data_IF_096515664034
#
_entry.id   IF_096515664034
#
_cell.length_a   1.000
_cell.length_b   1.000
_cell.length_c   1.000
_cell.angle_alpha   90.00
_cell.angle_beta   90.00
_cell.angle_gamma   90.00
#
_symmetry.space_group_name_H-M   'P 1'
#
loop_
_entity.id
_entity.type
_entity.pdbx_description
1 polymer ?
#
# COMPACT_ATOMS: atom_id res chain seq x y z
N UNK A 1 25.49 15.61 -17.89
CA UNK A 1 24.37 14.35 -17.88
C UNK A 1 23.16 14.51 -16.83
N UNK A 2 23.03 15.16 -15.62
CA UNK A 2 21.54 15.86 -15.07
C UNK A 2 21.17 16.69 -15.75
N UNK A 3 22.42 18.15 -15.62
CA UNK A 3 22.35 19.10 -16.01
C UNK A 3 21.12 18.94 -17.50
N UNK A 4 21.86 18.39 -18.47
CA UNK A 4 21.67 18.31 -20.41
C UNK A 4 20.22 17.69 -20.42
N UNK A 5 19.92 16.82 -19.58
CA UNK A 5 18.73 15.96 -19.52
C UNK A 5 17.54 16.67 -19.44
N UNK A 6 17.60 17.66 -18.43
CA UNK A 6 16.78 18.45 -18.12
C UNK A 6 16.76 20.26 -18.45
N UNK A 7 17.58 20.66 -19.05
CA UNK A 7 17.98 21.59 -19.38
C UNK A 7 17.95 22.49 -20.85
N UNK A 8 17.89 21.15 -21.70
CA UNK A 8 17.96 21.14 -23.25
C UNK A 8 16.96 20.79 -24.04
N UNK A 9 16.05 20.05 -23.14
CA UNK A 9 14.82 19.59 -23.58
C UNK A 9 14.18 20.44 -23.68
N UNK A 10 13.83 21.54 -24.28
CA UNK A 10 12.17 22.33 -24.72
C UNK A 10 11.50 21.32 -25.31
N UNK A 11 11.23 20.01 -24.89
CA UNK A 11 9.85 19.15 -25.80
C UNK A 11 8.59 19.85 -25.55
N UNK A 12 8.30 20.04 -24.35
CA UNK A 12 7.20 21.20 -23.96
C UNK A 12 6.42 20.24 -22.91
N UNK A 13 7.28 19.01 -22.37
CA UNK A 13 6.67 18.35 -21.50
C UNK A 13 6.68 18.17 -19.67
N UNK A 14 5.15 18.66 -19.75
CA UNK A 14 5.05 18.87 -18.07
C UNK A 14 5.62 17.90 -17.14
N UNK A 15 6.16 17.14 -17.57
CA UNK A 15 7.13 16.14 -16.64
C UNK A 15 8.00 14.78 -17.35
N UNK A 16 9.16 15.19 -16.88
CA UNK A 16 10.21 14.04 -17.48
C UNK A 16 10.88 13.40 -16.37
N UNK A 17 11.18 12.43 -16.85
CA UNK A 17 12.05 11.53 -15.68
C UNK A 17 13.60 10.79 -16.19
N UNK A 18 14.19 10.47 -15.90
CA UNK A 18 15.87 9.95 -15.64
C UNK A 18 16.14 9.17 -14.72
N UNK A 19 15.81 8.15 -15.12
CA UNK A 19 16.65 6.77 -14.26
C UNK A 19 18.09 7.03 -14.48
N UNK A 20 18.46 6.87 -13.02
CA UNK A 20 20.20 6.79 -13.10
C UNK A 20 20.16 5.19 -12.55
N UNK A 21 20.74 4.16 -13.18
CA UNK A 21 21.08 2.99 -12.52
C UNK A 21 22.64 3.34 -11.55
N UNK A 22 22.07 2.84 -10.34
CA UNK A 22 23.17 3.25 -9.45
C UNK A 22 24.23 1.78 -9.09
N UNK A 23 23.37 0.30 -8.98
CA UNK A 23 23.61 -0.91 -8.88
C UNK A 23 22.47 -1.44 -9.83
N UNK A 24 23.31 -2.51 -10.56
CA UNK A 24 22.49 -3.75 -11.33
C UNK A 24 22.60 -5.04 -11.14
N UNK A 25 22.77 -4.94 -9.64
CA UNK A 25 22.58 -6.72 -9.52
C UNK A 25 23.46 -7.48 -9.85
N UNK A 26 24.08 -6.94 -10.74
CA UNK A 26 25.04 -8.01 -11.78
C UNK A 26 25.96 -8.65 -10.77
N UNK A 27 26.68 -10.09 -11.15
CA UNK A 27 27.78 -10.24 -10.82
C UNK A 27 28.50 -10.47 -11.89
N UNK A 28 29.25 -9.64 -11.79
CA UNK A 28 30.68 -9.17 -12.88
C UNK A 28 31.98 -10.30 -12.08
N UNK A 29 31.89 -10.20 -10.56
CA UNK A 29 32.86 -11.19 -9.68
C UNK A 29 32.05 -11.70 -8.73
N UNK A 30 31.86 -13.42 -8.56
CA UNK A 30 31.35 -13.99 -7.70
C UNK A 30 31.56 -13.62 -6.25
N UNK A 31 32.56 -12.88 -6.29
CA UNK A 31 33.08 -12.41 -4.96
C UNK A 31 32.78 -10.80 -3.99
N UNK A 32 32.25 -10.52 -5.35
CA UNK A 32 31.53 -9.61 -4.64
C UNK A 32 30.33 -9.36 -3.94
N UNK A 33 30.27 -9.12 -2.53
CA UNK A 33 29.38 -9.22 -1.25
C UNK A 33 28.29 -9.25 -1.82
N UNK A 34 28.08 -8.18 -3.08
CA UNK A 34 26.44 -7.64 -3.21
C UNK A 34 25.58 -8.60 -4.18
N UNK A 35 25.90 -9.66 -4.12
CA UNK A 35 26.05 -10.38 -5.58
C UNK A 35 24.06 -11.03 -5.08
N UNK A 36 23.29 -10.58 -6.05
CA UNK A 36 21.94 -11.06 -5.80
C UNK A 36 21.31 -10.59 -4.67
N UNK A 37 21.63 -9.49 -4.27
CA UNK A 37 20.81 -8.60 -3.23
C UNK A 37 19.83 -7.84 -3.78
N UNK A 38 19.28 -7.53 -5.47
CA UNK A 38 18.51 -6.74 -5.93
C UNK A 38 19.62 -5.47 -6.83
N UNK A 39 18.93 -4.81 -6.60
CA UNK A 39 19.42 -3.31 -7.21
C UNK A 39 19.00 -2.15 -7.23
N UNK A 40 19.22 -0.52 -7.29
CA UNK A 40 18.91 0.51 -6.54
C UNK A 40 19.21 1.59 -8.35
N UNK A 41 17.90 1.96 -8.36
CA UNK A 41 17.90 3.26 -9.15
C UNK A 41 17.70 4.37 -8.69
N UNK A 42 18.25 5.25 -8.88
CA UNK A 42 17.65 7.11 -8.92
C UNK A 42 17.07 7.62 -9.59
N UNK A 43 15.53 7.74 -9.57
CA UNK A 43 15.15 8.16 -10.27
C UNK A 43 14.54 9.75 -9.81
N UNK A 44 15.18 10.61 -11.12
CA UNK A 44 14.75 12.16 -11.09
C UNK A 44 13.50 12.34 -11.66
N UNK A 45 12.57 13.20 -11.12
CA UNK A 45 11.66 13.86 -11.89
C UNK A 45 11.53 15.46 -11.81
N UNK A 46 11.46 16.02 -13.13
CA UNK A 46 11.21 17.65 -13.04
C UNK A 46 9.87 17.71 -13.44
N UNK A 47 9.21 18.28 -13.04
CA UNK A 47 7.86 19.34 -13.27
C UNK A 47 7.96 20.44 -13.71
N UNK A 48 6.94 20.67 -14.68
CA UNK A 48 7.16 22.34 -15.70
C UNK A 48 5.71 22.48 -15.61
N UNK A 49 4.91 22.94 -15.00
CA UNK A 49 3.36 23.91 -14.43
C UNK A 49 3.16 25.25 -14.99
N UNK A 50 1.76 25.55 -15.63
CA UNK A 50 1.74 26.53 -16.16
C UNK A 50 0.97 27.45 -14.57
N UNK A 51 1.32 28.60 -14.14
CA UNK A 51 1.23 29.01 -12.55
C UNK A 51 -0.58 29.04 -12.49
N UNK A 52 -0.97 29.95 -13.83
CA UNK A 52 -2.41 30.38 -14.12
C UNK A 52 -3.42 28.63 -14.10
N UNK A 53 -2.99 27.42 -14.24
CA UNK A 53 -3.83 26.37 -13.86
C UNK A 53 -3.63 25.67 -12.28
N UNK A 54 -2.30 26.47 -11.71
CA UNK A 54 -2.34 26.16 -10.48
C UNK A 54 -1.97 26.99 -9.54
N UNK A 55 -3.18 27.62 -9.37
CA UNK A 55 -2.77 28.92 -8.60
C UNK A 55 -1.98 28.99 -7.08
N UNK A 56 -2.21 28.24 -6.21
CA UNK A 56 -2.00 27.02 -5.25
C UNK A 56 -0.57 26.88 -5.14
N UNK A 57 -0.42 26.41 -6.67
CA UNK A 57 1.88 25.96 -6.73
C UNK A 57 2.49 26.34 -6.18
N UNK A 58 3.65 25.68 -5.51
CA UNK A 58 4.56 26.21 -4.65
C UNK A 58 5.79 25.86 -5.62
N UNK A 59 6.39 26.81 -6.51
CA UNK A 59 7.79 26.54 -7.45
C UNK A 59 8.90 27.10 -6.89
N UNK A 60 9.86 26.24 -6.86
CA UNK A 60 11.02 26.66 -6.27
C UNK A 60 11.76 27.19 -7.59
N UNK A 61 11.66 27.32 -8.68
CA UNK A 61 11.88 28.15 -9.54
C UNK A 61 11.25 28.64 -10.55
N UNK A 62 10.88 29.61 -11.36
CA UNK A 62 9.66 30.05 -12.47
C UNK A 62 10.50 30.59 -13.49
N UNK A 63 9.94 30.37 -14.77
CA UNK A 63 10.09 31.11 -16.12
C UNK A 63 9.28 31.53 -16.68
N UNK A 64 9.53 32.61 -17.88
CA UNK A 64 8.48 32.52 -18.73
C UNK A 64 8.85 32.02 -19.98
N UNK A 65 7.78 31.48 -20.42
CA UNK A 65 7.86 31.37 -21.80
C UNK A 65 6.89 31.34 -22.85
N UNK A 66 7.33 31.95 -23.71
CA UNK A 66 6.02 32.61 -24.38
C UNK A 66 5.02 33.54 -24.24
N UNK A 67 5.30 34.21 -23.31
CA UNK A 67 4.23 35.14 -22.10
C UNK A 67 3.67 34.15 -21.21
N UNK A 68 3.75 32.99 -21.07
CA UNK A 68 3.52 32.27 -19.83
C UNK A 68 4.15 31.68 -18.86
N UNK A 69 3.66 31.92 -17.47
CA UNK A 69 4.64 32.14 -16.23
C UNK A 69 4.25 29.96 -15.89
N UNK A 70 5.43 30.05 -16.42
CA UNK A 70 5.75 28.41 -15.72
C UNK A 70 6.87 28.40 -14.48
N UNK A 71 6.11 27.00 -13.59
CA UNK A 71 6.84 26.85 -12.30
C UNK A 71 7.31 25.58 -12.42
N UNK A 72 8.55 25.33 -12.08
CA UNK A 72 9.64 23.71 -12.05
C UNK A 72 9.67 23.61 -10.82
N UNK A 73 9.45 22.41 -10.67
CA UNK A 73 9.70 21.63 -9.25
C UNK A 73 10.19 20.17 -9.42
N UNK A 74 11.03 19.85 -8.75
CA UNK A 74 12.06 18.41 -8.88
C UNK A 74 12.12 17.61 -7.49
N UNK A 75 11.56 16.52 -7.81
CA UNK A 75 12.23 14.72 -6.90
C UNK A 75 12.78 14.37 -7.08
N UNK A 76 13.81 14.07 -6.47
CA UNK A 76 15.19 12.98 -6.15
C UNK A 76 14.27 11.84 -5.89
N UNK A 77 13.90 10.64 -6.73
CA UNK A 77 13.59 8.97 -5.47
C UNK A 77 14.90 7.81 -5.79
N UNK A 78 15.30 7.58 -4.50
CA UNK A 78 16.27 6.33 -4.37
C UNK A 78 14.83 5.24 -4.61
N UNK A 79 14.88 4.44 -5.67
CA UNK A 79 14.41 2.90 -5.55
C UNK A 79 15.25 1.96 -5.33
N UNK A 80 15.02 1.45 -4.64
CA UNK A 80 15.87 0.37 -3.77
C UNK A 80 14.18 -1.09 -4.26
N UNK A 81 15.49 -2.02 -5.03
CA UNK A 81 14.72 -2.93 -5.15
C UNK A 81 15.08 -4.31 -4.84
N UNK A 82 14.95 -5.16 -3.53
CA UNK A 82 15.12 -6.29 -2.73
C UNK A 82 14.36 -7.49 -2.86
N UNK A 83 15.52 -8.72 -2.72
CA UNK A 83 14.40 -9.65 -2.12
C UNK A 83 14.40 -10.20 -1.17
N UNK A 84 13.15 -10.24 -0.99
CA UNK A 84 12.67 -10.60 0.32
C UNK A 84 11.71 -12.21 0.83
N UNK A 85 12.03 -12.91 1.64
CA UNK A 85 11.27 -14.21 1.98
C UNK A 85 10.37 -13.82 2.75
N UNK A 86 8.73 -13.76 2.39
CA UNK A 86 7.57 -13.65 3.18
C UNK A 86 7.19 -14.83 3.80
N UNK A 87 6.19 -14.88 4.52
CA UNK A 87 5.51 -16.50 4.90
C UNK A 87 4.06 -15.71 4.53
N UNK A 88 3.57 -16.93 3.92
CA UNK A 88 1.95 -17.13 3.54
C UNK A 88 0.93 -18.10 4.33
N UNK A 89 0.04 -17.19 4.45
CA UNK A 89 -0.71 -18.26 4.41
C UNK A 89 -2.05 -18.65 3.17
N UNK A 90 -2.23 -19.84 3.16
CA UNK A 90 -3.05 -20.72 2.42
C UNK A 90 -4.46 -21.30 3.14
N UNK A 91 -5.39 -20.92 3.08
CA UNK A 91 -6.55 -20.92 3.62
C UNK A 91 -7.86 -21.89 2.56
N UNK A 92 -8.25 -22.83 3.16
CA UNK A 92 -9.39 -23.16 2.15
C UNK A 92 -10.63 -22.14 2.59
N UNK A 93 -10.56 -21.79 0.95
CA UNK A 93 -11.75 -20.98 0.53
C UNK A 93 -11.76 -19.44 0.51
N UNK A 94 -10.24 -19.06 0.68
CA UNK A 94 -10.17 -17.96 0.11
C UNK A 94 -8.60 -17.49 -0.50
N UNK A 95 -8.24 -16.43 -1.42
CA UNK A 95 -6.70 -17.01 -1.87
C UNK A 95 -5.50 -16.49 -0.65
N UNK A 96 -4.66 -16.85 -0.88
CA UNK A 96 -3.85 -17.49 -0.23
C UNK A 96 -3.03 -15.60 -0.09
N UNK A 97 -2.67 -15.26 1.40
CA UNK A 97 -2.45 -13.38 1.69
C UNK A 97 -0.74 -13.92 2.30
N UNK A 98 -0.08 -12.79 1.96
CA UNK A 98 1.16 -12.81 3.41
C UNK A 98 0.82 -12.49 4.66
N UNK A 99 1.49 -13.16 5.55
CA UNK A 99 1.14 -12.84 7.06
C UNK A 99 2.62 -11.89 7.34
N UNK A 100 3.72 -12.36 7.15
CA UNK A 100 4.75 -11.48 7.63
C UNK A 100 6.07 -11.41 6.61
N UNK A 101 6.72 -10.42 6.61
CA UNK A 101 7.92 -10.88 6.11
C UNK A 101 9.30 -10.74 7.08
N UNK A 102 9.82 -12.09 6.77
CA UNK A 102 10.65 -12.60 7.49
C UNK A 102 12.27 -12.01 7.61
N UNK A 103 13.03 -11.91 6.39
CA UNK A 103 14.00 -11.72 6.20
C UNK A 103 14.91 -11.60 4.56
N UNK A 104 15.74 -10.82 4.38
CA UNK A 104 16.10 -10.79 2.79
C UNK A 104 16.24 -12.11 2.55
N UNK A 105 15.90 -12.28 1.02
CA UNK A 105 15.88 -13.50 -0.02
C UNK A 105 17.35 -13.90 -0.41
N UNK A 106 18.57 -12.87 -0.22
CA UNK A 106 19.68 -13.03 -0.53
C UNK A 106 20.57 -14.16 0.45
N UNK A 107 19.49 -14.32 1.45
CA UNK A 107 20.99 -15.32 2.83
C UNK A 107 19.93 -16.47 2.99
N UNK A 108 20.14 -17.67 2.64
CA UNK A 108 19.06 -18.74 3.39
C UNK A 108 20.46 -19.43 4.31
N UNK A 109 20.83 -18.85 4.99
CA UNK A 109 21.68 -19.56 6.32
C UNK A 109 21.23 -20.60 7.16
N UNK A 110 20.06 -21.14 6.89
CA UNK A 110 19.19 -22.43 7.85
C UNK A 110 18.96 -23.31 7.01
N UNK A 111 18.74 -23.26 5.07
CA UNK A 111 18.90 -24.46 4.96
C UNK A 111 20.34 -24.63 3.86
N UNK A 112 21.23 -25.73 4.67
CA UNK A 112 22.42 -25.82 4.67
C UNK A 112 22.38 -26.46 3.43
N UNK A 113 21.43 -27.85 2.83
CA UNK A 113 21.61 -28.00 1.34
C UNK A 113 20.13 -28.52 1.09
N UNK A 114 19.33 -27.69 0.19
CA UNK A 114 18.56 -28.43 -0.96
C UNK A 114 18.21 -30.02 -0.43
N UNK A 115 17.03 -30.15 -0.23
CA UNK A 115 16.82 -32.04 0.54
C UNK A 115 16.89 -32.67 -1.39
N UNK A 116 16.68 -32.06 -2.56
CA UNK A 116 16.53 -32.38 -3.97
C UNK A 116 17.56 -31.45 -4.60
N UNK A 117 18.57 -32.32 -5.61
CA UNK A 117 19.16 -31.63 -6.79
C UNK A 117 17.71 -31.00 -7.88
N UNK A 118 18.51 -29.70 -7.67
CA UNK A 118 18.02 -28.66 -8.99
C UNK A 118 17.18 -28.00 -7.96
N UNK A 119 16.72 -28.00 -6.26
CA UNK A 119 16.00 -27.07 -5.79
C UNK A 119 16.92 -25.97 -5.14
N UNK A 120 16.48 -24.76 -5.99
CA UNK A 120 17.56 -23.41 -5.00
C UNK A 120 17.07 -22.61 -3.80
N UNK A 121 18.15 -22.85 -2.70
CA UNK A 121 17.89 -22.31 -2.06
C UNK A 121 18.70 -21.30 -1.14
N UNK A 122 18.29 -20.08 -2.26
CA UNK A 122 18.80 -18.66 -1.99
C UNK A 122 17.77 -18.07 -3.32
N UNK A 123 17.70 -16.92 -3.30
CA UNK A 123 16.85 -15.96 -4.39
C UNK A 123 18.06 -15.06 -4.54
N UNK A 124 18.46 -15.98 -5.95
CA UNK A 124 19.94 -14.75 -6.87
C UNK A 124 18.69 -13.65 -7.81
N UNK A 125 18.64 -12.26 -7.59
CA UNK A 125 18.28 -11.73 -8.39
C UNK A 125 19.41 -11.54 -9.61
N UNK A 126 20.79 -11.79 -9.74
CA UNK A 126 21.59 -11.09 -10.65
C UNK A 126 21.14 -11.52 -12.23
N UNK A 127 20.95 -10.65 -12.96
CA UNK A 127 20.03 -10.72 -14.04
C UNK A 127 18.49 -10.79 -14.51
N UNK A 128 18.12 -10.62 -13.02
CA UNK A 128 16.49 -10.29 -13.01
C UNK A 128 16.59 -8.74 -13.33
N UNK A 129 17.10 -7.78 -12.97
CA UNK A 129 16.99 -6.20 -13.26
C UNK A 129 16.86 -6.12 -14.70
N UNK A 130 17.23 -6.83 -15.33
CA UNK A 130 16.83 -6.06 -17.28
C UNK A 130 15.48 -6.52 -17.41
N UNK A 131 15.00 -7.39 -16.60
CA UNK A 131 13.45 -7.84 -16.49
C UNK A 131 12.40 -6.87 -15.85
N UNK A 132 13.01 -6.33 -14.76
CA UNK A 132 12.57 -5.63 -13.61
C UNK A 132 12.73 -4.09 -14.67
N UNK A 133 13.85 -3.74 -15.67
CA UNK A 133 13.74 -2.37 -16.45
C UNK A 133 13.35 -2.27 -17.11
N UNK A 134 12.07 -3.12 -17.96
CA UNK A 134 11.33 -3.47 -18.91
C UNK A 134 9.92 -3.00 -18.23
N UNK A 135 9.78 -3.57 -16.97
CA UNK A 135 8.27 -3.04 -16.43
C UNK A 135 8.58 -1.78 -16.01
N UNK A 136 9.89 -1.17 -15.57
CA UNK A 136 10.24 -0.23 -14.82
C UNK A 136 9.65 0.98 -16.23
N UNK A 137 10.69 0.71 -17.10
CA UNK A 137 9.83 1.87 -18.09
C UNK A 137 8.48 1.87 -18.71
N UNK A 138 8.07 0.68 -18.79
CA UNK A 138 6.80 0.56 -19.33
C UNK A 138 5.76 1.69 -18.00
N UNK A 139 6.11 1.08 -16.82
CA UNK A 139 5.55 1.90 -15.71
C UNK A 139 5.52 3.84 -15.42
N UNK A 140 6.91 4.23 -16.12
CA UNK A 140 7.51 5.25 -16.61
C UNK A 140 6.51 6.07 -17.72
N UNK A 141 6.51 5.57 -18.66
CA UNK A 141 6.24 5.63 -19.92
C UNK A 141 4.70 6.35 -19.45
N UNK A 142 3.90 5.27 -18.93
CA UNK A 142 2.45 5.42 -18.67
C UNK A 142 2.40 6.50 -17.92
N UNK A 143 3.16 6.82 -16.83
CA UNK A 143 2.68 7.23 -15.60
C UNK A 143 3.38 9.03 -16.52
N UNK A 144 4.24 9.61 -16.85
CA UNK A 144 4.91 10.27 -17.70
C UNK A 144 3.88 10.60 -18.86
N UNK A 145 2.94 10.09 -19.19
CA UNK A 145 2.18 10.24 -20.48
C UNK A 145 1.20 11.39 -20.20
N UNK A 146 1.79 12.33 -21.48
CA UNK A 146 0.74 13.51 -21.47
C UNK A 146 0.11 13.55 -22.28
N UNK A 147 -1.45 14.56 -22.00
CA UNK A 147 -1.86 14.96 -23.30
C UNK A 147 -0.90 16.25 -24.34
N UNK A 148 -0.25 15.92 -25.46
CA UNK A 148 0.01 16.78 -25.99
C UNK A 148 -0.52 17.77 -26.33
N UNK A 149 -2.03 17.87 -26.89
CA UNK A 149 -3.01 19.18 -26.83
C UNK A 149 -2.84 19.93 -25.48
N UNK A 150 -2.42 19.79 -24.56
CA UNK A 150 -2.62 20.93 -23.37
C UNK A 150 -0.98 20.77 -22.81
N UNK A 151 0.13 21.43 -23.23
CA UNK A 151 1.28 21.66 -22.39
C UNK A 151 0.92 22.63 -21.69
N UNK A 152 2.31 22.01 -19.82
CA UNK A 152 2.33 22.55 -19.31
C UNK A 152 1.26 22.72 -17.99
N UNK A 153 0.45 21.65 -18.35
CA UNK A 153 -1.26 21.31 -17.98
C UNK A 153 -0.50 20.35 -17.18
N UNK A 154 -0.87 20.11 -15.81
CA UNK A 154 -0.57 19.09 -14.54
C UNK A 154 -1.59 17.96 -15.04
N UNK A 155 -1.19 17.43 -15.13
CA UNK A 155 -1.69 15.82 -15.30
C UNK A 155 -2.20 15.50 -14.13
N UNK A 156 -3.65 14.04 -13.82
CA UNK A 156 -4.05 13.55 -12.91
C UNK A 156 -2.63 13.12 -11.68
N UNK A 157 -1.56 12.54 -12.09
CA UNK A 157 -0.82 11.80 -11.72
C UNK A 157 0.45 12.99 -11.23
N UNK A 158 0.69 14.15 -11.41
CA UNK A 158 1.33 15.39 -10.55
C UNK A 158 0.17 15.86 -9.68
N UNK A 159 -0.81 15.74 -9.62
CA UNK A 159 -1.59 16.38 -8.60
C UNK A 159 -1.60 15.16 -7.47
N UNK A 160 -1.66 13.72 -7.47
CA UNK A 160 -1.71 13.25 -7.13
C UNK A 160 -0.13 12.64 -6.06
N UNK A 161 1.07 13.38 -6.74
CA UNK A 161 2.03 13.34 -6.79
C UNK A 161 2.64 14.56 -5.16
N UNK A 162 1.39 15.62 -5.02
CA UNK A 162 1.14 16.50 -4.24
C UNK A 162 0.42 15.74 -2.90
N UNK A 163 0.04 14.98 -2.77
CA UNK A 163 -0.85 14.37 -1.73
C UNK A 163 -2.32 14.80 -1.78
N UNK A 164 -2.81 15.68 -2.81
CA UNK A 164 -3.99 16.07 -3.15
C UNK A 164 -4.48 15.16 -4.08
N UNK A 165 -6.38 14.66 -3.92
CA UNK A 165 -6.92 13.90 -4.61
C UNK A 165 -7.14 14.49 -6.22
N UNK A 166 -7.10 13.77 -7.07
CA UNK A 166 -7.72 14.34 -8.26
C UNK A 166 -8.97 14.87 -8.25
N UNK A 167 -9.70 15.31 -7.24
CA UNK A 167 -10.97 15.93 -7.35
C UNK A 167 -10.81 17.81 -7.46
N UNK A 168 -9.87 18.29 -7.01
CA UNK A 168 -9.52 19.36 -7.05
C UNK A 168 -9.00 19.48 -8.72
N UNK A 169 -8.78 18.59 -9.64
CA UNK A 169 -8.40 18.78 -11.08
C UNK A 169 -7.17 19.72 -10.85
N UNK A 170 -7.09 20.28 -11.75
CA UNK A 170 -5.57 20.84 -12.45
C UNK A 170 -4.98 21.81 -10.97
N UNK A 171 -5.80 23.15 -10.71
CA UNK A 171 -5.75 23.35 -9.29
C UNK A 171 -5.30 22.65 -7.87
N UNK A 172 -5.40 22.05 -8.08
CA UNK A 172 -4.86 20.50 -6.95
C UNK A 172 -3.67 20.28 -6.80
N UNK A 173 -3.07 21.03 -7.60
CA UNK A 173 -1.48 20.41 -8.02
C UNK A 173 -0.89 21.93 -6.95
N UNK A 174 0.15 21.51 -5.53
CA UNK A 174 0.63 22.54 -4.71
C UNK A 174 2.20 22.30 -5.11
N UNK A 175 3.07 21.24 -4.27
CA UNK A 175 4.08 21.21 -4.33
C UNK A 175 4.69 19.71 -3.98
N UNK A 176 5.39 19.38 -4.84
CA UNK A 176 6.08 17.52 -5.03
C UNK A 176 5.82 17.31 -3.37
N UNK A 177 5.11 16.10 -2.92
CA UNK A 177 5.58 15.34 -1.76
C UNK A 177 5.81 13.92 -1.99
N UNK A 178 7.23 13.82 -1.04
CA UNK A 178 8.10 12.68 -0.81
C UNK A 178 7.31 11.13 -0.30
N UNK A 179 6.53 11.44 0.31
CA UNK A 179 5.88 10.46 0.72
C UNK A 179 4.58 10.41 -0.75
N UNK A 180 3.89 11.24 -0.62
CA UNK A 180 2.73 10.73 -2.39
C UNK A 180 3.69 10.16 -3.33
N UNK A 181 4.89 11.18 -3.99
CA UNK A 181 5.41 10.09 -5.00
C UNK A 181 5.91 9.04 -4.74
N UNK A 182 6.40 8.49 -3.19
CA UNK A 182 6.62 7.38 -2.73
C UNK A 182 5.49 6.13 -3.40
N UNK A 183 4.78 6.82 -2.23
CA UNK A 183 3.48 5.73 -2.56
C UNK A 183 2.93 5.50 -4.73
N UNK A 184 2.70 6.75 -4.97
CA UNK A 184 2.30 6.85 -6.52
C UNK A 184 3.14 6.01 -7.28
N UNK A 185 4.54 5.88 -7.05
CA UNK A 185 5.88 5.32 -7.81
C UNK A 185 5.76 3.74 -7.31
N UNK A 186 5.51 3.62 -6.02
CA UNK A 186 5.82 2.52 -6.11
C UNK A 186 4.31 1.15 -6.41
N UNK A 187 3.04 1.97 -6.17
CA UNK A 187 2.12 1.43 -6.67
C UNK A 187 1.70 1.09 -8.30
N UNK A 188 2.32 2.12 -8.57
CA UNK A 188 2.47 2.06 -10.35
C UNK A 188 4.19 0.93 -10.91
N UNK A 189 5.17 1.22 -9.95
CA UNK A 189 5.91 0.20 -10.36
C UNK A 189 5.26 -1.32 -9.61
N UNK A 190 5.04 -1.24 -8.61
CA UNK A 190 4.25 -3.06 -8.34
C UNK A 190 3.54 -3.23 -9.28
N UNK A 191 2.38 -2.82 -9.76
CA UNK A 191 0.90 -2.92 -10.63
C UNK A 191 2.11 -3.82 -12.33
N UNK A 192 3.09 -3.23 -12.43
CA UNK A 192 3.83 -3.51 -13.94
C UNK A 192 5.01 -4.59 -13.71
N UNK A 193 5.52 -4.54 -12.15
CA UNK A 193 6.88 -5.60 -12.26
C UNK A 193 6.48 -7.04 -11.99
N UNK A 194 5.28 -6.51 -11.27
CA UNK A 194 5.01 -8.49 -10.87
C UNK A 194 5.04 -9.47 -11.66
N UNK A 195 4.16 -9.04 -13.45
CA UNK A 195 4.63 -10.05 -14.41
C UNK A 195 5.60 -10.93 -14.73
N UNK A 196 6.85 -9.87 -14.21
CA UNK A 196 7.97 -9.79 -14.65
C UNK A 196 9.03 -10.14 -13.76
N UNK A 197 8.62 -10.36 -12.19
CA UNK A 197 9.39 -10.94 -11.55
C UNK A 197 8.35 -12.39 -11.21
N UNK A 198 7.32 -12.94 -11.66
CA UNK A 198 7.15 -14.06 -11.37
C UNK A 198 8.05 -15.75 -11.84
N UNK A 199 8.83 -16.32 -11.42
CA UNK A 199 9.56 -17.42 -11.81
C UNK A 199 8.70 -18.60 -12.01
N UNK A 200 9.36 -19.86 -12.91
CA UNK A 200 8.49 -21.30 -12.75
C UNK A 200 9.84 -22.14 -11.72
N UNK A 201 11.03 -21.49 -11.06
CA UNK A 201 12.04 -22.51 -10.93
C UNK A 201 11.58 -22.88 -9.44
N UNK A 202 12.09 -24.24 -9.05
CA UNK A 202 11.77 -24.88 -7.47
C UNK A 202 12.65 -23.99 -7.04
N UNK A 203 12.05 -23.29 -5.67
CA UNK A 203 12.58 -23.08 -4.85
C UNK A 203 12.35 -24.00 -3.07
N UNK A 204 13.46 -23.88 -2.42
CA UNK A 204 12.73 -24.36 -0.75
C UNK A 204 12.04 -23.84 -0.38
N UNK A 205 10.72 -24.10 -0.10
CA UNK A 205 10.21 -23.27 1.26
C UNK A 205 9.61 -24.57 2.60
N UNK A 206 9.73 -23.96 3.26
CA UNK A 206 9.36 -24.58 5.27
C UNK A 206 8.10 -24.16 4.93
N UNK A 207 6.89 -25.39 4.58
CA UNK A 207 5.57 -25.51 5.30
C UNK A 207 5.29 -25.37 6.28
N UNK A 208 4.82 -25.52 7.54
CA UNK A 208 4.18 -25.09 9.06
C UNK A 208 3.03 -25.63 8.88
N UNK A 209 2.70 -26.63 9.78
CA UNK A 209 0.83 -27.06 9.62
C UNK A 209 0.40 -26.24 10.61
N UNK A 210 -1.33 -26.07 9.92
CA UNK A 210 -1.46 -24.97 11.06
C UNK A 210 -1.97 -26.19 12.50
N UNK A 211 -1.10 -26.06 13.40
CA UNK A 211 -1.11 -26.34 14.66
C UNK A 211 -2.76 -25.84 15.20
N UNK A 212 -3.58 -26.23 15.37
CA UNK A 212 -4.79 -25.73 16.34
C UNK A 212 -4.31 -25.82 17.77
N UNK A 213 -4.04 -24.76 18.42
CA UNK A 213 -3.70 -24.63 19.90
C UNK A 213 -4.88 -24.30 20.76
N UNK A 214 -5.95 -24.44 20.14
CA UNK A 214 -7.56 -24.40 20.99
C UNK A 214 -8.70 -25.02 20.42
N UNK A 215 -9.24 -26.01 20.77
CA UNK A 215 -10.89 -26.36 20.29
C UNK A 215 -11.32 -26.14 21.23
N UNK A 216 -12.75 -25.15 21.26
CA UNK A 216 -13.51 -24.91 21.99
C UNK A 216 -14.74 -25.63 21.23
N UNK A 217 -15.25 -26.60 22.64
CA UNK A 217 -16.37 -27.18 22.41
C UNK A 217 -17.11 -26.31 23.01
N UNK A 218 -18.43 -25.90 21.92
CA UNK A 218 -19.41 -25.03 22.69
C UNK A 218 -21.01 -26.20 23.26
N UNK A 219 -20.98 -26.53 24.47
CA UNK A 219 -21.71 -27.56 25.26
C UNK A 219 -23.47 -26.58 24.41
N UNK A 220 -24.04 -27.45 23.66
CA UNK A 220 -25.47 -27.37 22.70
C UNK A 220 -26.33 -26.99 23.69
N UNK A 221 -26.34 -27.59 24.74
CA UNK A 221 -27.37 -27.82 25.59
C UNK A 221 -27.24 -26.53 26.52
N UNK A 222 -26.11 -26.25 27.05
CA UNK A 222 -26.11 -24.69 27.68
C UNK A 222 -26.39 -23.41 26.99
N UNK A 223 -25.82 -23.25 25.59
CA UNK A 223 -25.81 -22.84 24.78
C UNK A 223 -27.48 -22.12 24.27
N UNK A 224 -27.96 -23.22 24.58
CA UNK A 224 -29.41 -23.52 24.26
C UNK A 224 -30.51 -22.82 25.36
N UNK A 225 -29.74 -23.34 26.40
CA UNK A 225 -30.64 -22.80 27.61
C UNK A 225 -30.75 -21.59 28.02
N UNK A 226 -29.10 -20.93 27.70
CA UNK A 226 -29.19 -19.56 27.77
C UNK A 226 -29.74 -18.76 26.40
N UNK A 227 -29.51 -18.71 25.40
CA UNK A 227 -30.45 -18.68 24.43
C UNK A 227 -31.88 -18.56 24.62
N UNK A 228 -32.54 -19.60 25.42
CA UNK A 228 -33.68 -19.69 25.25
C UNK A 228 -34.29 -18.65 26.79
N UNK A 229 -33.29 -18.56 27.72
CA UNK A 229 -33.75 -18.05 29.35
C UNK A 229 -33.43 -16.66 28.66
N UNK A 230 -32.98 -15.95 27.38
CA UNK A 230 -32.88 -14.35 27.24
C UNK A 230 -33.90 -14.33 26.57
N UNK A 231 -34.46 -15.10 25.74
CA UNK A 231 -35.76 -15.04 24.66
C UNK A 231 -36.74 -14.89 26.05
N UNK A 232 -36.78 -15.35 26.91
CA UNK A 232 -38.16 -15.72 27.83
C UNK A 232 -38.21 -14.43 28.94
N UNK A 233 -37.08 -13.72 28.85
CA UNK A 233 -37.02 -12.63 29.89
C UNK A 233 -37.28 -11.82 28.55
N UNK A 234 -37.21 -11.76 27.94
CA UNK A 234 -37.90 -10.59 26.66
C UNK A 234 -39.16 -10.54 26.47
N UNK A 235 -39.59 -11.90 26.52
CA UNK A 235 -41.45 -12.11 26.06
C UNK A 235 -41.80 -11.10 27.43
N UNK A 236 -41.09 -11.67 28.87
CA UNK A 236 -41.17 -11.62 30.01
C UNK A 236 -42.12 -9.95 30.00
N UNK A 237 -40.60 -8.94 29.55
CA UNK A 237 -40.53 -7.91 29.59
C UNK A 237 -41.39 -7.09 28.72
N UNK A 238 -41.27 -7.52 27.55
CA UNK A 238 -42.58 -7.07 26.83
C UNK A 238 -44.15 -7.51 26.98
N UNK A 239 -44.42 -8.03 27.88
CA UNK A 239 -45.59 -8.29 28.49
C UNK A 239 -45.79 -7.87 29.73
N UNK A 240 -44.93 -7.82 30.52
CA UNK A 240 -45.03 -6.73 31.64
C UNK A 240 -45.00 -4.98 31.57
N UNK A 241 -44.70 -4.38 30.06
CA UNK A 241 -45.00 -3.38 30.10
C UNK A 241 -46.51 -2.37 30.32
N UNK A 242 -46.81 -1.77 31.50
CA UNK A 242 -48.22 -1.87 31.48
C UNK A 242 -48.56 -0.54 30.55
N UNK A 243 -49.50 -1.10 30.00
CA UNK A 243 -50.14 0.08 29.08
C UNK A 243 -51.11 0.99 29.83
N UNK A 244 -51.24 2.40 29.22
CA UNK A 244 -52.00 3.10 29.90
C UNK A 244 -53.48 3.28 29.25
N UNK A 245 -54.59 3.31 30.34
CA UNK A 245 -56.05 3.28 30.04
C UNK A 245 -56.40 3.98 28.47
N UNK A 246 -56.36 3.33 27.43
CA UNK A 246 -56.57 3.64 26.53
C UNK A 246 -55.52 3.52 25.17
N UNK A 247 -54.59 1.94 25.62
CA UNK A 247 -54.62 1.44 24.48
C UNK A 247 -53.08 1.72 23.77
N UNK A 248 -52.33 3.04 24.08
CA UNK A 248 -51.28 3.42 23.84
C UNK A 248 -49.90 2.93 24.70
N UNK A 249 -49.57 1.88 24.04
CA UNK A 249 -47.63 2.29 24.33
C UNK A 249 -46.88 3.12 25.12
N UNK A 250 -46.73 3.15 25.99
CA UNK A 250 -45.68 4.51 27.05
C UNK A 250 -44.75 4.46 26.22
N UNK A 251 -44.07 3.44 25.46
CA UNK A 251 -42.79 3.16 24.42
C UNK A 251 -43.00 2.00 23.61
N UNK A 252 -42.85 2.89 22.18
CA UNK A 252 -42.78 1.59 21.18
C UNK A 252 -41.19 0.86 21.74
N UNK A 253 -41.49 0.02 22.21
CA UNK A 253 -40.68 -1.33 21.99
C UNK A 253 -40.45 -1.91 20.70
N UNK A 254 -40.68 -1.46 19.63
CA UNK A 254 -40.96 -2.23 18.04
C UNK A 254 -39.09 -2.68 17.91
N UNK A 255 -39.26 -3.33 16.88
CA UNK A 255 -37.98 -4.40 16.38
C UNK A 255 -37.03 -3.26 16.41
N UNK A 256 -37.34 -2.05 15.63
CA UNK A 256 -36.37 -0.73 15.79
C UNK A 256 -35.76 -0.44 17.18
N UNK A 257 -36.71 -0.59 18.07
CA UNK A 257 -35.98 0.05 19.33
C UNK A 257 -35.49 -1.26 19.85
N UNK A 258 -34.91 -2.76 19.44
CA UNK A 258 -34.58 -3.77 19.79
C UNK A 258 -32.87 -3.83 19.23
N UNK A 259 -33.23 -3.22 18.10
CA UNK A 259 -31.93 -3.01 17.30
C UNK A 259 -31.28 -1.94 17.77
N UNK A 260 -31.71 -0.64 18.38
CA UNK A 260 -30.73 -0.08 18.44
C UNK A 260 -30.34 -0.07 20.30
N UNK A 261 -30.96 -1.11 21.12
CA UNK A 261 -30.29 -1.64 22.29
C UNK A 261 -29.37 -2.78 22.24
N UNK A 262 -29.63 -3.47 21.18
CA UNK A 262 -28.52 -4.48 20.72
C UNK A 262 -27.61 -4.31 19.88
N UNK A 263 -27.81 -2.70 19.07
CA UNK A 263 -26.43 -2.27 18.81
C UNK A 263 -25.02 -1.88 19.36
N UNK A 264 -25.12 -1.42 20.84
CA UNK A 264 -24.02 -1.19 21.78
C UNK A 264 -23.57 -2.29 21.90
N UNK A 265 -24.12 -3.39 22.40
CA UNK A 265 -23.96 -5.04 22.86
C UNK A 265 -23.04 -5.91 21.85
N UNK A 266 -24.21 -5.73 20.28
CA UNK A 266 -23.22 -5.97 19.28
C UNK A 266 -21.85 -5.60 18.81
N UNK A 267 -21.76 -4.36 19.09
CA UNK A 267 -20.43 -3.33 18.99
C UNK A 267 -19.36 -3.66 20.19
N UNK A 268 -20.09 -4.05 21.31
CA UNK A 268 -19.13 -4.69 22.10
C UNK A 268 -18.40 -6.10 22.48
N UNK A 269 -19.33 -6.69 21.35
CA UNK A 269 -19.30 -8.35 20.99
C UNK A 269 -18.35 -7.77 20.00
N UNK A 270 -18.28 -7.28 18.66
CA UNK A 270 -17.33 -6.87 17.56
C UNK A 270 -15.74 -6.60 18.30
N UNK A 271 -16.10 -5.82 19.43
CA UNK A 271 -14.98 -5.16 20.19
C UNK A 271 -14.50 -6.09 20.92
N UNK A 272 -15.12 -7.03 21.71
CA UNK A 272 -14.63 -8.11 22.73
C UNK A 272 -14.05 -9.30 21.55
N UNK A 273 -14.67 -9.50 20.14
CA UNK A 273 -13.94 -10.53 19.53
C UNK A 273 -12.66 -9.80 18.50
N UNK A 274 -12.68 -8.55 18.53
CA UNK A 274 -11.44 -7.73 18.12
C UNK A 274 -10.16 -7.69 19.40
N UNK A 275 -10.89 -7.49 20.52
CA UNK A 275 -9.85 -7.69 21.74
C UNK A 275 -9.41 -9.07 22.24
N UNK A 276 -9.58 -10.42 21.76
CA UNK A 276 -9.23 -12.01 21.74
C UNK A 276 -8.21 -11.43 21.04
N UNK A 277 -6.74 -12.24 20.94
CA UNK A 277 -5.14 -11.80 20.34
C UNK A 277 -5.38 -11.94 19.24
N UNK A 278 -6.11 -10.87 18.43
CA UNK A 278 -5.61 -11.09 17.47
C UNK A 278 -5.28 -9.58 16.73
N UNK A 279 -3.86 -9.78 16.33
CA UNK A 279 -2.69 -8.70 15.74
C UNK A 279 -3.75 -7.74 15.17
N UNK A 280 -3.66 -5.99 15.50
CA UNK A 280 -3.66 -4.86 14.34
C UNK A 280 -4.62 -5.09 13.15
N UNK A 281 -5.90 -4.61 12.88
CA UNK A 281 -6.55 -4.29 12.38
C UNK A 281 -7.71 -3.58 12.94
N UNK A 282 -7.75 -2.14 12.63
CA UNK A 282 -8.84 -1.46 13.28
C UNK A 282 -8.20 -0.07 14.42
N UNK A 283 -7.27 0.58 13.93
CA UNK A 283 -7.40 1.93 14.72
C UNK A 283 -7.94 2.38 13.46
N UNK A 284 -9.46 3.04 13.77
CA UNK A 284 -10.16 4.00 12.98
C UNK A 284 -11.42 4.56 14.29
N UNK A 285 -10.48 5.19 15.24
CA UNK A 285 -10.36 6.59 15.85
C UNK A 285 -10.31 7.52 14.28
N UNK A 286 -10.52 9.25 14.60
CA UNK A 286 -10.31 9.91 13.68
C UNK A 286 -9.03 10.59 13.78
N UNK A 287 -8.41 10.19 13.40
CA UNK A 287 -6.84 10.21 12.62
C UNK A 287 -6.72 11.23 11.00
N UNK A 288 -6.23 12.49 11.24
CA UNK A 288 -6.04 13.39 10.39
C UNK A 288 -5.67 12.69 9.49
N UNK A 289 -5.55 11.21 8.59
CA UNK A 289 -5.05 10.36 7.77
C UNK A 289 -5.44 10.57 6.68
N UNK A 290 -4.70 11.13 5.86
CA UNK A 290 -5.87 11.09 4.08
C UNK A 290 -6.13 10.06 3.26
N UNK A 291 -7.20 10.08 2.78
CA UNK A 291 -7.83 8.71 2.29
C UNK A 291 -7.27 7.38 1.60
N UNK A 292 -7.80 6.44 1.57
CA UNK A 292 -7.48 4.94 0.91
C UNK A 292 -7.08 5.67 -0.43
N UNK A 293 -5.98 5.34 -1.11
CA UNK A 293 -5.62 5.67 -2.66
C UNK A 293 -6.61 5.06 -3.65
N UNK A 294 -7.14 5.39 -4.61
CA UNK A 294 -7.69 4.91 -5.46
C UNK A 294 -6.89 3.98 -6.60
N UNK A 295 -6.88 2.80 -6.19
CA UNK A 295 -5.51 2.02 -6.96
C UNK A 295 -5.25 0.50 -7.00
N UNK A 296 -5.49 0.08 -5.18
CA UNK A 296 -5.18 -0.61 -5.06
C UNK A 296 -6.42 -1.86 -4.79
N UNK A 297 -6.62 -2.84 -5.35
CA UNK A 297 -7.55 -3.99 -4.67
C UNK A 297 -7.76 -4.20 -3.34
N UNK A 298 -8.56 -4.72 -2.43
CA UNK A 298 -8.37 -5.03 -1.34
C UNK A 298 -7.24 -6.49 -1.23
N UNK A 299 -7.06 -7.18 -1.98
CA UNK A 299 -6.09 -8.23 -2.97
C UNK A 299 -4.69 -8.00 -2.36
N UNK A 300 -4.26 -6.56 -2.38
CA UNK A 300 -2.72 -6.41 -2.02
C UNK A 300 -2.58 -5.05 -0.87
N UNK A 301 -3.18 -5.56 0.20
CA UNK A 301 -2.55 -4.64 1.18
C UNK A 301 -2.03 -5.41 1.83
N UNK A 302 -0.29 -4.63 1.52
CA UNK A 302 0.66 -4.96 2.40
C UNK A 302 1.08 -3.82 3.51
N UNK A 303 0.81 -4.47 4.97
CA UNK A 303 1.33 -3.55 5.55
C UNK A 303 2.78 -2.95 5.32
N UNK A 304 2.94 -1.78 5.22
CA UNK A 304 4.36 -1.03 4.69
C UNK A 304 4.68 -0.39 5.91
N UNK A 305 4.34 -0.90 7.36
CA UNK A 305 4.51 -0.03 8.24
C UNK A 305 6.16 -0.34 8.97
N UNK A 306 5.89 -1.41 8.89
CA UNK A 306 6.83 -2.40 9.99
C UNK A 306 8.17 -2.49 8.58
N UNK A 307 8.05 -2.76 7.47
CA UNK A 307 9.48 -2.22 6.58
C UNK A 307 9.88 -0.98 6.69
N UNK A 308 8.85 0.39 7.23
CA UNK A 308 9.33 1.58 7.65
C UNK A 308 9.99 2.09 8.37
N UNK A 309 9.57 1.00 9.61
CA UNK A 309 10.43 1.21 10.55
C UNK A 309 12.11 0.38 10.86
N UNK A 310 12.06 -0.65 10.17
CA UNK A 310 13.52 -1.20 9.56
C UNK A 310 14.54 -0.82 8.83
N UNK A 311 13.72 -0.14 7.45
CA UNK A 311 14.62 0.40 6.47
C UNK A 311 14.83 2.04 6.82
N UNK A 312 14.48 3.13 8.05
CA UNK A 312 14.59 4.11 8.54
C UNK A 312 14.42 5.24 7.75
N UNK A 313 13.53 6.36 8.15
CA UNK A 313 12.82 7.26 7.67
C UNK A 313 14.56 8.27 7.25
N UNK A 314 14.85 8.38 5.93
CA UNK A 314 16.13 9.13 5.88
C UNK A 314 15.79 10.44 5.98
N UNK A 315 16.44 11.75 6.80
CA UNK A 315 15.18 12.71 7.05
C UNK A 315 15.81 13.88 5.66
N UNK A 316 14.60 14.08 5.24
CA UNK A 316 14.24 14.53 4.03
C UNK A 316 14.78 16.33 3.65
N UNK A 317 15.73 16.85 5.27
CA UNK A 317 16.59 18.22 5.24
C UNK A 317 17.77 18.03 5.36
N UNK A 318 18.81 18.30 5.32
CA UNK A 318 20.10 18.48 5.52
C UNK A 318 19.54 20.09 5.91
N UNK A 319 19.61 20.31 7.27
CA UNK A 319 19.68 21.76 7.67
C UNK A 319 20.88 22.46 7.07
N UNK A 320 20.74 23.81 6.12
CA UNK A 320 21.26 24.80 5.93
C UNK A 320 22.13 25.33 7.55
#
# INVERSE_FOLDING_TARGET
MIYDAYVTGNDGAVHSGEPIYLDDGSCFNQIDGNCGRGWKILDVHLVRIQKTHTPNGRFPVTASIKGDQIGFDAAVCLEVVEPWIVDTYNITGRQPYTTQVLRPGDSLSTVNEPLYPGVASALNSSNISDAYTTAFFAARREMMKELSEFPFYPSPILVEFTGNSVTGGPSGHTRLSPSSMETVIGGWNSSRALPYLVGTGHITAETRDDRIIGSGTVNRLYLGLILGLTLLVGVIADVSIPRLPGGIPLRDFGVLSSITVARPALRSLDIALGQAPRSESERLGPSDDPPPSPGVGPEFYMDLDDPKEKIGDTPAYASH
#
